data_IF_647056778190
#
_entry.id   IF_647056778190
#
_cell.length_a   1.000
_cell.length_b   1.000
_cell.length_c   1.000
_cell.angle_alpha   90.00
_cell.angle_beta   90.00
_cell.angle_gamma   90.00
#
_symmetry.space_group_name_H-M   'P 1'
#
loop_
_entity.id
_entity.type
_entity.pdbx_description
1 polymer ?
#
# COMPACT_ATOMS: atom_id res chain seq x y z
N UNK A 1 9.95 4.59 -8.02
CA UNK A 1 9.47 4.11 -6.66
C UNK A 1 8.99 4.67 -6.28
N UNK A 2 8.28 4.97 -5.39
CA UNK A 2 7.46 5.14 -4.53
C UNK A 2 6.85 4.98 -3.35
N UNK A 3 6.77 5.74 -1.89
CA UNK A 3 6.27 5.44 -0.24
C UNK A 3 5.65 6.33 0.16
N UNK A 4 4.28 5.80 0.57
CA UNK A 4 3.99 6.92 1.40
C UNK A 4 2.70 6.56 2.00
N UNK A 5 2.75 7.37 3.10
CA UNK A 5 1.48 7.14 4.43
C UNK A 5 0.98 8.09 4.53
N UNK A 6 -0.38 8.29 4.05
CA UNK A 6 -1.67 9.04 4.71
C UNK A 6 -2.81 8.65 5.03
N UNK A 7 -3.75 9.78 5.92
CA UNK A 7 -5.26 9.08 6.18
C UNK A 7 -5.91 9.59 5.10
N UNK A 8 -5.42 9.46 3.78
CA UNK A 8 -6.44 9.89 2.27
C UNK A 8 -6.88 8.50 1.42
N UNK A 9 -7.70 8.40 1.27
CA UNK A 9 -8.24 6.99 0.56
C UNK A 9 -7.28 6.50 -0.50
N UNK A 10 -6.80 5.36 -0.61
CA UNK A 10 -6.54 5.07 -1.77
C UNK A 10 -7.12 4.83 -3.17
N UNK A 11 -6.07 5.10 -4.01
CA UNK A 11 -6.05 5.16 -5.75
C UNK A 11 -5.10 4.08 -6.16
N UNK A 12 -6.25 2.92 -6.31
CA UNK A 12 -4.82 1.38 -6.94
C UNK A 12 -4.56 1.94 -8.93
N UNK A 13 -5.41 2.53 -9.11
CA UNK A 13 -4.97 3.26 -10.75
C UNK A 13 -4.26 4.10 -10.76
N UNK A 14 -3.57 4.88 -9.63
CA UNK A 14 -2.66 6.06 -9.66
C UNK A 14 -1.53 5.42 -9.34
N UNK A 15 -1.74 4.75 -8.02
CA UNK A 15 -0.39 3.47 -7.88
C UNK A 15 -0.11 2.80 -8.61
N UNK A 16 -0.69 2.23 -9.71
CA UNK A 16 -0.32 1.57 -10.49
C UNK A 16 0.65 2.30 -11.82
N UNK A 17 -0.39 3.14 -12.20
CA UNK A 17 0.80 4.34 -12.92
C UNK A 17 1.95 5.07 -12.72
N UNK A 18 2.19 4.57 -11.68
CA UNK A 18 3.41 5.35 -10.77
C UNK A 18 4.62 4.26 -11.16
N UNK A 19 4.55 3.13 -11.24
CA UNK A 19 5.20 1.57 -11.73
C UNK A 19 4.87 1.21 -13.23
N UNK A 20 4.54 2.11 -13.72
CA UNK A 20 4.27 1.66 -15.39
C UNK A 20 5.63 2.06 -16.05
N UNK A 21 5.88 0.92 -16.93
CA UNK A 21 7.79 1.37 -17.18
C UNK A 21 7.75 0.23 -18.59
N UNK A 22 7.69 0.60 -19.88
CA UNK A 22 7.95 -0.07 -21.06
C UNK A 22 8.59 -1.18 -20.97
N UNK A 23 9.56 -1.36 -20.22
CA UNK A 23 10.87 -2.49 -19.79
C UNK A 23 9.31 -3.72 -19.10
N UNK A 24 8.48 -3.47 -18.64
CA UNK A 24 7.98 -4.07 -18.01
C UNK A 24 6.73 -4.94 -19.11
N UNK A 25 6.82 -6.45 -18.74
CA UNK A 25 5.49 -7.01 -19.27
C UNK A 25 4.21 -7.23 -18.76
N UNK A 26 4.18 -6.72 -17.41
CA UNK A 26 3.58 -6.88 -16.40
C UNK A 26 3.54 -5.73 -15.19
N UNK A 27 2.09 -5.23 -14.63
CA UNK A 27 2.32 -4.71 -13.16
C UNK A 27 1.53 -5.34 -12.39
N UNK A 28 1.73 -6.19 -11.41
CA UNK A 28 1.08 -6.56 -10.25
C UNK A 28 0.97 -5.93 -8.62
N UNK A 29 -0.94 -6.03 -8.49
CA UNK A 29 -0.54 -5.24 -7.46
C UNK A 29 -1.50 -5.88 -6.32
N UNK A 30 -1.07 -5.72 -4.67
CA UNK A 30 -1.66 -6.05 -3.72
C UNK A 30 -2.74 -4.81 -2.86
N UNK A 31 -3.75 -4.79 -2.72
CA UNK A 31 -4.80 -3.82 -2.31
C UNK A 31 -5.15 -4.92 -0.75
N UNK A 32 -5.31 -4.43 0.02
CA UNK A 32 -5.92 -4.77 1.42
C UNK A 32 -6.77 -4.08 1.86
N UNK A 33 -8.09 -4.63 1.97
CA UNK A 33 -9.43 -4.30 1.72
C UNK A 33 -9.68 -4.48 3.86
N UNK A 34 -10.39 -4.03 4.48
CA UNK A 34 -11.03 -4.06 5.84
C UNK A 34 -11.98 -5.01 5.15
N UNK A 35 -11.90 -6.47 6.05
CA UNK A 35 -13.21 -7.10 6.20
C UNK A 35 -14.13 -6.71 6.79
N UNK A 36 -15.15 -7.42 6.42
CA UNK A 36 -17.04 -7.03 7.66
C UNK A 36 -16.76 -7.98 8.99
N UNK A 37 -15.65 -8.66 9.33
CA UNK A 37 -15.41 -9.81 10.03
C UNK A 37 -14.02 -9.87 10.50
N UNK A 38 -13.90 -10.27 11.91
CA UNK A 38 -12.71 -10.90 12.25
C UNK A 38 -12.70 -11.37 13.76
N UNK A 39 -12.48 -12.56 13.77
CA UNK A 39 -12.45 -13.48 15.18
C UNK A 39 -13.97 -14.00 15.35
N UNK A 40 -14.73 -14.36 14.24
CA UNK A 40 -15.73 -14.78 14.77
C UNK A 40 -16.84 -13.39 15.11
N UNK A 41 -16.41 -12.09 15.20
CA UNK A 41 -16.91 -10.67 15.30
C UNK A 41 -17.27 -10.23 14.17
N UNK A 42 -18.01 -9.26 14.05
CA UNK A 42 -18.74 -8.36 13.08
C UNK A 42 -17.33 -6.83 13.38
N UNK A 43 -17.54 -6.07 12.24
CA UNK A 43 -16.14 -5.46 11.95
C UNK A 43 -17.15 -4.30 11.17
N UNK A 44 -17.06 -2.95 11.17
CA UNK A 44 -17.83 -1.64 10.42
C UNK A 44 -16.21 -1.24 10.07
N UNK A 45 -15.26 -1.21 10.71
CA UNK A 45 -14.21 -0.26 10.76
C UNK A 45 -12.69 -0.64 11.32
N UNK A 46 -11.62 -0.05 10.63
CA UNK A 46 -10.11 -0.66 11.48
C UNK A 46 -9.53 1.25 11.81
N UNK A 47 -9.17 1.22 12.69
CA UNK A 47 -8.36 2.76 13.14
C UNK A 47 -7.11 1.93 13.17
N UNK A 48 -6.37 2.34 12.04
CA UNK A 48 -4.61 2.77 11.84
C UNK A 48 -4.08 3.65 12.54
N UNK A 49 -3.02 3.66 13.40
CA UNK A 49 -1.90 3.94 13.26
C UNK A 49 -0.31 4.00 12.86
N UNK A 50 0.19 5.21 12.74
CA UNK A 50 1.64 4.60 12.41
C UNK A 50 2.40 5.93 13.41
N UNK A 51 3.49 4.82 13.53
CA UNK A 51 4.68 5.72 14.38
C UNK A 51 5.38 6.61 13.35
N UNK A 52 5.92 7.49 14.18
CA UNK A 52 6.73 8.98 13.06
C UNK A 52 7.68 8.25 12.24
N UNK A 53 8.40 7.16 12.05
CA UNK A 53 9.36 6.55 11.28
C UNK A 53 8.54 5.61 10.12
N UNK A 54 7.52 5.30 10.68
CA UNK A 54 6.42 4.30 9.27
C UNK A 54 7.05 4.85 8.05
N UNK A 55 6.90 5.98 7.62
CA UNK A 55 6.86 6.75 6.24
C UNK A 55 8.70 6.20 6.25
N UNK A 56 9.17 6.37 6.88
CA UNK A 56 11.02 5.93 6.32
C UNK A 56 10.98 4.52 6.37
N UNK A 57 10.42 3.77 6.87
CA UNK A 57 10.30 2.44 6.87
C UNK A 57 10.02 1.74 5.75
N UNK A 58 8.83 2.09 5.04
CA UNK A 58 8.25 1.98 4.31
C UNK A 58 8.97 2.47 2.74
N UNK A 59 9.34 3.33 2.60
CA UNK A 59 10.60 3.69 1.64
C UNK A 59 11.69 2.77 1.86
N UNK A 60 12.44 2.89 2.37
CA UNK A 60 13.55 1.66 2.83
C UNK A 60 13.07 0.12 2.08
N UNK A 61 11.86 -0.66 2.76
CA UNK A 61 11.71 -1.63 2.03
C UNK A 61 11.15 -1.20 0.63
N UNK A 62 10.75 -0.58 0.17
CA UNK A 62 10.25 -0.15 -1.09
C UNK A 62 11.57 -0.05 -2.04
N UNK A 63 13.15 0.63 -1.32
CA UNK A 63 13.96 0.26 -1.78
C UNK A 63 14.70 -0.93 -2.06
N UNK A 64 14.18 -1.89 -0.78
CA UNK A 64 14.94 -3.42 -0.93
C UNK A 64 14.33 -3.61 -2.10
N UNK A 65 12.91 -3.68 -2.42
CA UNK A 65 11.98 -4.56 -3.20
C UNK A 65 13.03 -4.10 -4.31
N UNK A 66 13.06 -2.72 -5.06
CA UNK A 66 13.50 -2.15 -5.70
C UNK A 66 14.63 -2.96 -6.54
N UNK A 67 15.83 -3.47 -5.82
CA UNK A 67 17.01 -4.07 -6.19
C UNK A 67 16.90 -5.43 -6.29
N UNK A 68 15.96 -5.98 -6.54
CA UNK A 68 15.16 -7.42 -7.18
C UNK A 68 15.52 -7.35 -8.79
N UNK A 69 16.38 -8.14 -9.26
CA UNK A 69 16.44 -8.63 -10.33
C UNK A 69 15.09 -8.55 -10.94
N UNK A 70 14.54 -8.37 -12.18
CA UNK A 70 13.90 -7.86 -13.56
C UNK A 70 12.51 -7.16 -12.18
N UNK A 71 12.87 -6.28 -11.64
CA UNK A 71 11.73 -5.15 -10.93
C UNK A 71 12.31 -4.00 -11.70
N UNK A 72 11.67 -3.30 -12.27
CA UNK A 72 11.47 -2.28 -12.80
C UNK A 72 10.70 -0.94 -11.78
N UNK A 73 9.74 -1.32 -11.21
CA UNK A 73 9.17 -0.30 -10.31
C UNK A 73 8.16 -0.48 -9.08
N UNK A 74 8.77 -0.37 -7.97
CA UNK A 74 8.26 -0.29 -6.82
C UNK A 74 7.13 1.05 -6.52
N UNK A 75 6.01 0.56 -5.64
CA UNK A 75 5.32 1.91 -5.35
C UNK A 75 4.50 1.29 -4.54
N UNK A 76 4.34 1.55 -3.00
CA UNK A 76 3.16 1.38 -1.71
C UNK A 76 2.79 2.55 -0.70
N UNK A 77 1.54 2.25 -0.96
CA UNK A 77 0.98 3.23 -0.11
C UNK A 77 0.11 2.72 1.03
N UNK A 78 -0.18 3.74 1.94
CA UNK A 78 -0.72 3.09 3.31
C UNK A 78 -1.93 3.67 3.73
N UNK A 79 -2.93 3.33 4.21
CA UNK A 79 -3.85 4.59 4.83
C UNK A 79 -4.00 4.22 6.29
N UNK A 80 -3.81 5.54 7.11
CA UNK A 80 -3.73 5.70 8.30
C UNK A 80 -5.19 6.23 8.77
N UNK A 81 -5.45 6.55 10.31
CA UNK A 81 -6.95 6.69 10.51
C UNK A 81 -8.24 5.48 10.44
N UNK A 82 -9.18 5.81 10.59
CA UNK A 82 -10.31 5.54 10.48
C UNK A 82 -10.68 5.19 9.24
N UNK A 83 -10.84 3.48 8.64
CA UNK A 83 -10.71 2.89 7.43
C UNK A 83 -12.30 1.63 7.33
N UNK A 84 -13.41 2.21 6.90
CA UNK A 84 -14.67 1.34 7.04
C UNK A 84 -14.32 0.45 6.12
N UNK A 85 -15.09 -0.74 6.65
CA UNK A 85 -15.52 -1.65 5.48
C UNK A 85 -15.27 -1.43 4.31
N UNK A 86 -14.38 -2.05 3.19
CA UNK A 86 -14.38 -2.22 2.04
C UNK A 86 -13.25 -0.78 1.44
N UNK A 87 -13.21 -0.20 2.46
CA UNK A 87 -11.38 0.66 2.68
C UNK A 87 -11.85 1.95 2.10
#
# INVERSE_FOLDING_TARGET
>A
MHAKISGKPLNVAKVVSLVSDDRSGAVVTFTGVVRNHDGGQSVTAIDYSAHPHATQILANLVEQCATRDGVHGVAAEHRIGHVEVGG
#
